data_IF_820421700184
#
_entry.id   IF_820421700184
#
_cell.length_a   1.000
_cell.length_b   1.000
_cell.length_c   1.000
_cell.angle_alpha   90.00
_cell.angle_beta   90.00
_cell.angle_gamma   90.00
#
_symmetry.space_group_name_H-M   'P 1'
#
loop_
_entity.id
_entity.type
_entity.pdbx_description
1 polymer ?
#
# COMPACT_ATOMS: atom_id res chain seq x y z
N UNK A 1 -19.92 4.70 4.48
CA UNK A 1 -20.04 5.47 5.58
C UNK A 1 -18.80 6.59 5.84
N UNK A 2 -18.58 7.69 5.44
CA UNK A 2 -17.58 8.52 5.36
C UNK A 2 -17.34 8.99 6.56
N UNK A 3 -15.81 8.13 6.57
CA UNK A 3 -14.88 8.53 8.05
C UNK A 3 -14.96 9.59 8.02
N UNK A 4 -14.89 10.53 9.10
CA UNK A 4 -14.58 11.78 9.31
C UNK A 4 -13.15 12.19 9.46
N UNK A 5 -12.52 12.66 8.66
CA UNK A 5 -11.16 13.14 8.78
C UNK A 5 -10.93 14.66 9.83
N UNK A 6 -10.39 14.67 11.15
CA UNK A 6 -9.98 16.43 11.39
C UNK A 6 -9.69 16.79 11.02
N UNK A 7 -9.69 18.47 11.08
CA UNK A 7 -9.47 19.44 9.69
C UNK A 7 -7.86 19.76 9.93
N UNK A 8 -7.17 19.64 10.85
CA UNK A 8 -5.86 19.74 10.90
C UNK A 8 -5.08 18.32 9.89
N UNK A 9 -5.57 17.50 10.12
CA UNK A 9 -5.13 16.20 9.35
C UNK A 9 -5.88 16.20 7.91
N UNK A 10 -6.52 16.47 7.27
CA UNK A 10 -7.02 17.08 6.23
C UNK A 10 -5.88 18.06 5.25
N UNK A 11 -6.08 19.39 6.10
CA UNK A 11 -4.38 20.09 5.71
C UNK A 11 -3.81 19.77 5.43
N UNK A 12 -3.20 18.86 6.63
CA UNK A 12 -2.26 18.43 6.43
C UNK A 12 -1.31 17.36 5.41
N UNK A 13 -2.69 16.37 5.26
CA UNK A 13 -2.47 15.56 4.06
C UNK A 13 -2.60 16.55 2.77
N UNK A 14 -3.36 17.27 2.91
CA UNK A 14 -3.68 17.93 0.96
C UNK A 14 -1.87 18.41 0.90
N UNK A 15 -1.21 18.96 1.92
CA UNK A 15 0.07 19.46 1.69
C UNK A 15 1.07 18.73 1.46
N UNK A 16 0.99 17.18 2.00
CA UNK A 16 1.81 16.01 1.38
C UNK A 16 1.23 15.84 0.19
N UNK A 17 0.12 16.02 -0.31
CA UNK A 17 -0.32 15.39 -1.49
C UNK A 17 0.51 16.09 -2.81
N UNK A 18 0.40 17.65 -2.67
CA UNK A 18 0.89 18.78 -3.47
C UNK A 18 2.05 18.29 -3.29
N UNK A 19 2.82 18.73 -2.63
CA UNK A 19 4.32 18.23 -2.56
C UNK A 19 5.07 16.81 -3.25
N UNK A 20 4.78 15.49 -2.62
CA UNK A 20 4.71 14.05 -3.01
C UNK A 20 4.26 13.76 -4.07
N UNK A 21 3.11 13.72 -4.09
CA UNK A 21 1.79 13.21 -5.16
C UNK A 21 1.13 14.17 -6.25
N UNK A 22 1.88 15.07 -6.67
CA UNK A 22 0.77 16.05 -7.62
C UNK A 22 0.29 15.53 -8.60
N UNK A 23 -0.66 15.83 -8.76
CA UNK A 23 -1.97 15.19 -9.53
C UNK A 23 -2.90 13.81 -9.15
N UNK A 24 -2.70 13.72 -7.78
CA UNK A 24 -3.23 13.17 -7.08
C UNK A 24 -4.51 13.31 -6.34
N UNK A 25 -5.59 12.85 -6.57
CA UNK A 25 -6.93 12.75 -5.60
C UNK A 25 -6.48 12.70 -4.70
N UNK A 26 -7.14 13.55 -3.64
CA UNK A 26 -7.28 13.07 -2.13
C UNK A 26 -7.42 11.53 -1.62
N UNK A 27 -8.96 11.14 -2.39
CA UNK A 27 -8.66 9.43 -1.92
C UNK A 27 -7.86 8.24 -2.98
N UNK A 28 -6.86 8.68 -3.54
CA UNK A 28 -5.94 7.88 -4.17
C UNK A 28 -5.14 7.78 -3.21
N UNK A 29 -4.42 9.25 -3.32
CA UNK A 29 -3.03 9.33 -2.10
C UNK A 29 -3.30 8.81 -0.77
N UNK A 30 -4.57 9.12 -0.16
CA UNK A 30 -4.81 8.45 0.86
C UNK A 30 -4.59 6.70 0.76
N UNK A 31 -5.22 6.12 -0.08
CA UNK A 31 -5.50 4.64 -0.54
C UNK A 31 -3.42 4.45 -0.68
N UNK A 32 -3.00 5.11 -1.72
CA UNK A 32 -1.24 4.92 -1.56
C UNK A 32 -0.89 4.42 -0.24
N UNK A 33 -0.68 5.85 0.75
CA UNK A 33 -0.07 5.83 1.73
C UNK A 33 -0.49 4.94 2.68
N UNK A 34 -1.91 4.39 2.96
CA UNK A 34 -2.31 3.43 3.80
C UNK A 34 -1.82 2.04 3.17
N UNK A 35 -2.20 1.73 1.74
CA UNK A 35 -1.43 0.40 1.44
C UNK A 35 0.28 0.17 1.71
N UNK A 36 0.55 1.85 1.39
CA UNK A 36 2.20 1.39 1.66
C UNK A 36 2.85 0.87 3.24
N UNK A 37 1.68 1.87 3.92
CA UNK A 37 1.53 1.24 5.69
C UNK A 37 1.76 -0.08 5.93
N UNK A 38 0.63 -0.29 5.75
CA UNK A 38 -0.28 -1.83 5.68
C UNK A 38 0.83 -2.84 5.19
N UNK A 39 1.21 -2.81 4.03
CA UNK A 39 2.34 -3.37 3.56
C UNK A 39 3.63 -3.18 4.41
N UNK A 40 4.00 -2.30 5.37
CA UNK A 40 5.25 -2.35 6.56
C UNK A 40 4.56 -2.82 7.64
N UNK A 41 3.59 -2.39 7.76
CA UNK A 41 3.34 -3.26 9.22
C UNK A 41 2.68 -4.66 8.91
N UNK A 42 2.86 -5.54 7.88
CA UNK A 42 2.41 -6.63 7.42
C UNK A 42 1.05 -7.04 7.27
N UNK A 43 0.16 -6.39 7.37
CA UNK A 43 -1.36 -6.08 6.62
C UNK A 43 -1.91 -6.46 5.67
N UNK A 44 -0.65 -6.06 4.63
CA UNK A 44 -0.79 -6.38 3.31
C UNK A 44 0.28 -7.09 3.09
N UNK A 45 0.11 -7.88 2.01
CA UNK A 45 1.30 -8.86 1.64
C UNK A 45 1.72 -7.64 0.34
N UNK A 46 3.11 -6.88 0.19
CA UNK A 46 3.72 -6.42 -0.84
C UNK A 46 3.10 -7.35 -2.33
N UNK A 47 2.74 -6.12 -2.82
CA UNK A 47 2.07 -6.11 -4.34
C UNK A 47 3.37 -7.42 -4.90
N UNK A 48 2.91 -8.43 -5.48
CA UNK A 48 3.87 -9.52 -5.39
C UNK A 48 4.74 -9.65 -6.70
N UNK A 49 6.19 -8.84 -5.85
CA UNK A 49 7.34 -8.88 -6.79
C UNK A 49 7.67 -9.94 -7.55
N UNK A 50 6.68 -10.51 -8.93
CA UNK A 50 6.72 -11.27 -9.74
C UNK A 50 7.56 -12.38 -8.86
N UNK A 51 6.97 -13.39 -8.07
CA UNK A 51 7.03 -14.57 -7.68
C UNK A 51 7.92 -15.49 -8.83
N UNK A 52 8.46 -15.70 -8.28
CA UNK A 52 9.27 -16.68 -9.42
C UNK A 52 8.25 -18.57 -8.68
N UNK A 53 7.66 -18.62 -9.55
CA UNK A 53 6.84 -20.26 -9.23
C UNK A 53 7.58 -20.97 -8.62
N UNK A 54 7.10 -21.64 -7.52
CA UNK A 54 7.71 -22.98 -6.67
C UNK A 54 7.07 -23.83 -7.57
N UNK A 55 7.40 -24.20 -8.55
CA UNK A 55 7.91 -25.66 -9.44
C UNK A 55 9.68 -26.20 -8.67
N UNK A 56 10.09 -25.63 -7.43
CA UNK A 56 11.91 -26.32 -7.47
C UNK A 56 11.07 -27.16 -6.07
N UNK A 57 10.12 -26.88 -5.64
CA UNK A 57 9.95 -27.78 -4.28
C UNK A 57 9.48 -29.08 -4.55
N UNK A 58 8.92 -29.71 -5.69
CA UNK A 58 8.24 -31.29 -5.62
C UNK A 58 8.96 -32.05 -6.27
N UNK A 59 10.78 -31.75 -6.27
CA UNK A 59 11.85 -32.75 -6.87
C UNK A 59 12.57 -33.47 -5.49
N UNK A 60 12.37 -33.18 -4.14
CA UNK A 60 12.67 -34.21 -3.41
C UNK A 60 12.34 -34.61 -1.75
N UNK A 61 11.01 -35.76 -2.77
CA UNK A 61 10.58 -36.77 -1.97
C UNK A 61 9.79 -37.67 -2.50
N UNK A 62 10.76 -38.44 -3.12
CA UNK A 62 10.61 -40.19 -3.74
C UNK A 62 11.94 -40.29 -3.83
N UNK A 63 12.37 -41.07 -3.09
CA UNK A 63 13.48 -41.80 -3.04
C UNK A 63 13.97 -42.10 -1.69
#
# INVERSE_FOLDING_TARGET
MSTYLPDDVHDALERVIAEKHPGLNLTEAITLILRKWLVHEGYLPAAPEHGTPPEELNATNDD
#
